data_IF_348612374760
#
_entry.id   IF_348612374760
#
_cell.length_a   1.000
_cell.length_b   1.000
_cell.length_c   1.000
_cell.angle_alpha   90.00
_cell.angle_beta   90.00
_cell.angle_gamma   90.00
#
_symmetry.space_group_name_H-M   'P 1'
#
loop_
_entity.id
_entity.type
_entity.pdbx_description
1 polymer ?
#
# COMPACT_ATOMS: atom_id res chain seq x y z
N UNK A 1 -70.08 55.95 -13.34
CA UNK A 1 -69.39 55.75 -14.37
C UNK A 1 -67.54 55.77 -13.68
N UNK A 2 -67.51 54.59 -13.14
CA UNK A 2 -65.86 54.25 -12.19
C UNK A 2 -64.78 55.06 -12.39
N UNK A 3 -64.35 55.17 -11.18
CA UNK A 3 -63.09 56.06 -10.38
C UNK A 3 -62.03 54.99 -10.52
N UNK A 4 -60.81 55.40 -11.70
CA UNK A 4 -59.74 54.22 -12.04
C UNK A 4 -58.74 55.09 -11.01
N UNK A 5 -58.24 55.22 -9.76
CA UNK A 5 -57.09 55.57 -9.22
C UNK A 5 -55.60 54.73 -9.55
N UNK A 6 -54.73 54.71 -10.39
CA UNK A 6 -53.78 53.88 -10.70
C UNK A 6 -52.55 54.53 -10.03
N UNK A 7 -52.17 53.76 -8.80
CA UNK A 7 -51.03 54.33 -7.90
C UNK A 7 -49.83 54.33 -8.80
N UNK A 8 -48.43 54.85 -8.52
CA UNK A 8 -47.29 54.37 -8.64
C UNK A 8 -46.39 52.56 -8.03
N UNK A 9 -46.18 52.09 -8.95
CA UNK A 9 -45.53 50.94 -7.94
C UNK A 9 -44.03 51.10 -8.31
N UNK A 10 -43.93 51.30 -6.83
CA UNK A 10 -42.07 51.73 -6.88
C UNK A 10 -41.67 50.21 -6.80
N UNK A 11 -40.56 49.94 -7.74
CA UNK A 11 -40.01 48.73 -7.89
C UNK A 11 -38.37 49.49 -7.28
N UNK A 12 -38.19 48.68 -5.59
CA UNK A 12 -37.03 48.61 -4.87
C UNK A 12 -36.15 47.41 -5.80
N UNK A 13 -34.92 48.12 -6.03
CA UNK A 13 -34.02 47.37 -6.98
C UNK A 13 -33.16 46.83 -5.27
N UNK A 14 -33.80 45.67 -5.37
CA UNK A 14 -32.40 44.58 -4.38
C UNK A 14 -31.36 44.45 -4.94
N UNK A 15 -29.93 45.24 -4.39
CA UNK A 15 -29.18 45.24 -4.48
C UNK A 15 -28.45 43.95 -3.52
N UNK A 16 -28.72 42.82 -4.71
CA UNK A 16 -28.02 41.69 -4.56
C UNK A 16 -26.73 42.05 -3.69
N UNK A 17 -26.65 41.01 -2.74
CA UNK A 17 -25.22 41.15 -2.05
C UNK A 17 -24.26 40.39 -2.71
N UNK A 18 -22.87 40.50 -2.46
CA UNK A 18 -22.03 39.38 -3.48
C UNK A 18 -22.31 38.14 -2.76
N UNK A 19 -22.40 37.37 -3.30
CA UNK A 19 -22.12 35.89 -2.94
C UNK A 19 -21.28 35.56 -2.71
N UNK A 20 -20.44 35.22 -1.18
CA UNK A 20 -19.17 34.98 -0.47
C UNK A 20 -18.83 33.97 -2.29
N UNK A 21 -17.41 34.25 -3.04
CA UNK A 21 -17.16 33.84 -3.97
C UNK A 21 -16.94 32.61 -3.46
N UNK A 22 -17.11 30.97 -4.37
CA UNK A 22 -16.85 29.74 -4.16
C UNK A 22 -14.98 29.71 -4.47
N UNK A 23 -14.20 29.14 -3.08
CA UNK A 23 -13.29 28.94 -3.08
C UNK A 23 -12.74 27.45 -4.57
N UNK A 24 -13.15 28.51 -5.93
CA UNK A 24 -12.75 27.52 -6.73
C UNK A 24 -11.57 26.77 -7.10
N UNK A 25 -10.29 27.10 -6.16
CA UNK A 25 -9.11 26.39 -5.69
C UNK A 25 -9.05 25.34 -5.42
N UNK A 26 -10.11 24.44 -4.19
CA UNK A 26 -10.30 23.42 -3.52
C UNK A 26 -9.81 22.54 -4.27
N UNK A 27 -8.52 21.75 -3.02
CA UNK A 27 -8.00 20.50 -3.78
C UNK A 27 -8.94 19.05 -3.56
N UNK A 28 -9.71 18.67 -4.72
CA UNK A 28 -10.05 17.38 -4.57
C UNK A 28 -9.51 16.16 -5.15
N UNK A 29 -9.43 15.28 -3.55
CA UNK A 29 -9.25 14.00 -3.67
C UNK A 29 -10.00 12.94 -3.33
N UNK A 30 -9.83 11.79 -3.83
CA UNK A 30 -10.42 11.03 -3.30
C UNK A 30 -11.03 10.28 -1.97
N UNK A 31 -12.29 9.79 -1.70
CA UNK A 31 -12.30 9.65 -0.50
C UNK A 31 -11.49 8.82 0.41
N UNK A 32 -10.28 7.52 -0.69
CA UNK A 32 -9.96 6.88 0.19
C UNK A 32 -8.69 7.76 0.29
N UNK A 33 -8.15 8.65 -0.02
CA UNK A 33 -6.98 9.73 0.41
C UNK A 33 -7.21 9.97 1.00
N UNK A 34 -8.42 11.03 1.30
CA UNK A 34 -8.63 11.62 2.41
C UNK A 34 -8.79 10.71 3.55
N UNK A 35 -9.61 9.71 3.61
CA UNK A 35 -9.57 8.80 4.63
C UNK A 35 -7.77 8.58 5.29
N UNK A 36 -6.85 7.94 3.92
CA UNK A 36 -5.77 8.31 4.83
C UNK A 36 -4.84 9.19 5.21
N UNK A 37 -5.07 10.43 4.31
CA UNK A 37 -4.69 11.17 5.55
C UNK A 37 -5.18 11.51 6.68
N UNK A 38 -6.59 11.45 7.30
CA UNK A 38 -7.17 12.02 8.06
C UNK A 38 -6.97 10.62 9.11
N UNK A 39 -6.67 9.68 8.88
CA UNK A 39 -6.07 8.22 9.92
C UNK A 39 -7.91 8.08 10.25
N UNK A 40 -8.94 7.66 9.17
CA UNK A 40 -9.99 7.36 9.27
C UNK A 40 -10.52 6.32 8.36
N UNK A 41 -11.02 5.67 8.87
CA UNK A 41 -12.18 4.71 7.75
C UNK A 41 -13.16 5.83 6.30
N UNK A 42 -12.60 4.76 5.13
CA UNK A 42 -13.65 5.67 4.44
C UNK A 42 -15.19 6.16 4.96
N UNK A 43 -15.93 5.17 5.12
CA UNK A 43 -16.83 5.17 6.25
C UNK A 43 -17.43 6.13 7.10
N UNK A 44 -16.30 6.72 7.81
CA UNK A 44 -16.31 7.97 8.65
C UNK A 44 -16.67 9.47 7.66
N UNK A 45 -15.57 8.92 6.50
CA UNK A 45 -15.73 10.10 5.60
C UNK A 45 -16.89 10.54 4.79
N UNK A 46 -17.61 9.10 4.57
CA UNK A 46 -18.91 9.25 3.84
C UNK A 46 -20.16 9.71 4.60
N UNK A 47 -19.58 9.20 6.00
CA UNK A 47 -21.21 10.02 7.40
C UNK A 47 -20.75 11.59 6.94
N UNK A 48 -19.30 11.82 7.29
CA UNK A 48 -18.88 13.16 7.33
C UNK A 48 -19.58 14.27 6.03
N UNK A 49 -19.39 13.66 5.14
CA UNK A 49 -20.11 14.44 3.95
C UNK A 49 -21.47 14.68 3.65
N UNK A 50 -22.55 13.14 4.35
CA UNK A 50 -24.25 13.22 4.84
C UNK A 50 -24.06 14.37 5.56
N UNK A 51 -23.23 14.46 6.32
CA UNK A 51 -23.80 14.98 7.61
C UNK A 51 -23.73 16.51 7.43
N UNK A 52 -22.76 17.16 6.55
CA UNK A 52 -22.25 18.58 6.92
C UNK A 52 -22.81 18.88 5.12
N UNK A 53 -23.35 18.17 4.64
CA UNK A 53 -24.09 18.75 3.27
C UNK A 53 -22.68 18.78 2.43
N UNK A 54 -21.48 18.11 2.60
CA UNK A 54 -20.16 18.57 1.54
C UNK A 54 -20.59 18.19 -0.17
N UNK A 55 -19.99 19.18 -0.86
CA UNK A 55 -19.60 19.10 -2.12
C UNK A 55 -18.98 17.80 -2.23
N UNK A 56 -19.35 17.26 -3.57
CA UNK A 56 -18.67 15.95 -4.10
C UNK A 56 -18.46 15.80 -5.66
N UNK A 57 -17.64 15.22 -5.81
CA UNK A 57 -17.22 14.91 -7.62
C UNK A 57 -17.28 13.71 -8.27
N UNK A 58 -17.41 13.46 -9.12
CA UNK A 58 -16.68 11.81 -9.49
C UNK A 58 -15.81 12.22 -10.84
N UNK A 59 -14.69 11.35 -10.18
CA UNK A 59 -13.63 11.14 -11.59
C UNK A 59 -13.97 10.35 -12.84
N UNK A 60 -13.27 10.70 -13.36
CA UNK A 60 -13.70 10.04 -15.03
C UNK A 60 -13.43 8.06 -14.61
N UNK A 61 -13.26 8.13 -13.70
CA UNK A 61 -13.15 6.55 -13.08
C UNK A 61 -14.27 6.20 -12.65
N UNK A 62 -15.72 7.26 -11.97
CA UNK A 62 -16.37 6.30 -11.45
C UNK A 62 -16.15 6.81 -9.65
N UNK A 63 -14.92 7.26 -9.46
CA UNK A 63 -14.45 7.35 -7.86
C UNK A 63 -15.40 8.97 -7.35
N UNK A 64 -15.48 8.39 -5.67
CA UNK A 64 -15.92 9.87 -5.29
C UNK A 64 -14.91 11.12 -5.13
N UNK A 65 -14.75 11.75 -5.90
CA UNK A 65 -13.73 13.05 -4.79
C UNK A 65 -14.58 13.98 -4.14
N UNK A 66 -13.60 14.21 -2.83
CA UNK A 66 -13.86 15.29 -2.19
C UNK A 66 -13.07 16.49 -2.12
N UNK A 67 -13.33 17.69 -1.52
CA UNK A 67 -12.41 18.88 -1.32
C UNK A 67 -11.82 18.61 -0.22
N UNK A 68 -10.36 18.56 -0.34
CA UNK A 68 -9.65 18.33 1.32
C UNK A 68 -9.74 19.34 2.23
N UNK A 69 -10.32 20.96 1.38
CA UNK A 69 -10.33 21.93 1.93
C UNK A 69 -11.33 21.98 2.96
N UNK A 70 -12.83 21.48 2.78
CA UNK A 70 -13.84 21.38 3.28
C UNK A 70 -13.52 20.69 5.01
N UNK A 71 -12.98 20.05 4.60
CA UNK A 71 -12.25 18.75 5.86
C UNK A 71 -11.36 18.98 7.04
N UNK A 72 -10.71 20.20 6.13
CA UNK A 72 -9.80 21.59 7.21
C UNK A 72 -10.56 22.03 7.94
N UNK A 73 -11.80 22.70 7.01
CA UNK A 73 -12.51 24.13 7.71
C UNK A 73 -13.35 23.23 8.57
N UNK A 74 -13.89 21.90 8.54
CA UNK A 74 -14.48 21.03 9.51
C UNK A 74 -13.83 20.79 10.58
N UNK A 75 -12.53 20.67 10.81
CA UNK A 75 -11.76 20.50 11.79
C UNK A 75 -11.53 18.39 11.80
N UNK A 76 -11.79 18.02 10.75
CA UNK A 76 -11.79 16.61 10.44
C UNK A 76 -10.72 16.32 9.89
N UNK A 77 -9.90 17.46 9.15
CA UNK A 77 -8.28 16.95 9.00
C UNK A 77 -7.39 17.70 10.04
N UNK A 78 -6.43 17.29 10.62
CA UNK A 78 -5.45 18.38 10.87
C UNK A 78 -4.26 18.91 10.03
N UNK A 79 -4.43 19.96 9.85
CA UNK A 79 -3.55 20.61 9.39
C UNK A 79 -1.80 20.19 9.47
N UNK A 80 -1.75 19.15 10.55
CA UNK A 80 -0.42 18.65 10.45
C UNK A 80 -0.13 17.07 10.26
N UNK A 81 -1.76 16.32 9.42
CA UNK A 81 -1.58 15.55 8.72
C UNK A 81 -1.06 15.98 7.23
N UNK A 82 -1.36 16.90 7.09
CA UNK A 82 -0.74 17.88 5.67
C UNK A 82 0.74 18.28 6.26
N UNK A 83 2.00 17.59 4.83
CA UNK A 83 3.05 18.06 4.85
C UNK A 83 3.64 19.35 4.92
N UNK A 84 4.09 19.74 5.48
CA UNK A 84 4.39 21.79 5.93
C UNK A 84 4.72 21.34 4.38
N UNK A 85 4.02 22.83 3.48
CA UNK A 85 3.62 23.09 2.19
C UNK A 85 3.53 22.63 1.17
N UNK A 86 3.30 21.03 1.71
CA UNK A 86 2.81 20.11 0.37
C UNK A 86 0.98 20.16 -0.16
N UNK A 87 0.63 20.22 -0.73
CA UNK A 87 -0.56 19.65 -1.03
C UNK A 87 -1.17 18.87 -0.68
N UNK A 88 -2.53 18.19 0.09
CA UNK A 88 -3.22 16.94 0.47
C UNK A 88 -3.11 15.73 -0.84
N UNK A 89 -3.09 15.84 -1.74
CA UNK A 89 -2.71 15.08 -2.84
C UNK A 89 -1.32 14.57 -3.05
N UNK A 90 -0.16 15.80 -2.69
CA UNK A 90 1.11 15.02 -2.91
C UNK A 90 1.32 14.61 -1.11
N UNK A 91 0.68 14.99 0.08
CA UNK A 91 0.31 14.25 0.95
C UNK A 91 0.50 12.66 1.28
N UNK A 92 -0.42 12.74 0.26
CA UNK A 92 -1.50 11.00 0.22
C UNK A 92 -0.23 10.08 -0.53
N UNK A 93 0.26 10.70 -1.71
CA UNK A 93 1.13 10.11 -2.56
C UNK A 93 2.68 9.96 -1.70
N UNK A 94 3.13 10.43 -1.01
CA UNK A 94 4.36 10.40 -0.15
C UNK A 94 3.77 9.58 0.79
N UNK A 95 2.72 9.43 1.79
CA UNK A 95 2.37 8.61 2.68
C UNK A 95 2.43 7.23 1.67
N UNK A 96 1.59 6.92 0.65
CA UNK A 96 1.56 5.68 -0.29
C UNK A 96 3.20 5.34 -0.26
N UNK A 97 4.03 5.80 -1.51
CA UNK A 97 5.50 5.88 -1.13
C UNK A 97 5.76 4.93 -0.27
N UNK A 98 5.56 5.48 0.85
CA UNK A 98 6.58 5.55 2.46
C UNK A 98 6.06 3.84 2.53
N UNK A 99 4.45 3.56 2.88
CA UNK A 99 3.93 2.94 2.86
C UNK A 99 4.37 1.12 2.00
N UNK A 100 4.65 1.33 1.07
CA UNK A 100 5.23 0.90 -0.45
C UNK A 100 6.73 0.76 0.11
N UNK A 101 7.35 1.44 0.25
CA UNK A 101 9.15 0.99 0.65
C UNK A 101 8.94 0.33 1.79
N UNK A 102 8.09 0.60 2.84
CA UNK A 102 8.16 -0.51 3.97
C UNK A 102 7.68 -1.47 3.77
N UNK A 103 6.54 -2.12 3.05
CA UNK A 103 6.13 -3.39 2.71
C UNK A 103 7.19 -4.10 1.45
N UNK A 104 8.13 -3.30 0.69
CA UNK A 104 9.39 -3.56 0.23
C UNK A 104 10.30 -4.23 0.83
N UNK A 105 10.80 -2.85 1.73
CA UNK A 105 11.93 -3.49 3.11
C UNK A 105 11.44 -5.03 3.96
N UNK A 106 10.14 -5.04 3.87
CA UNK A 106 9.49 -6.39 4.76
C UNK A 106 10.01 -7.27 3.86
N UNK A 107 9.64 -7.55 2.54
CA UNK A 107 9.71 -7.99 1.72
C UNK A 107 11.55 -8.51 1.17
N UNK A 108 12.34 -8.30 1.13
CA UNK A 108 13.73 -7.95 1.13
C UNK A 108 14.26 -8.91 2.33
N UNK A 109 13.71 -8.19 3.57
CA UNK A 109 14.29 -8.68 4.65
C UNK A 109 13.89 -10.22 4.53
N UNK A 110 12.79 -10.72 4.62
CA UNK A 110 12.32 -12.25 4.21
C UNK A 110 12.90 -12.84 2.89
N UNK A 111 12.98 -12.21 2.41
CA UNK A 111 14.09 -12.78 1.02
C UNK A 111 15.50 -13.56 1.51
N UNK A 112 15.67 -12.09 1.84
CA UNK A 112 16.95 -12.57 2.44
C UNK A 112 17.44 -13.48 3.82
N UNK A 113 16.70 -13.87 4.54
CA UNK A 113 16.59 -14.68 5.64
C UNK A 113 16.35 -16.25 5.16
N UNK A 114 15.44 -16.21 3.47
CA UNK A 114 15.12 -17.31 2.87
C UNK A 114 16.58 -17.66 2.25
N UNK A 115 17.45 -16.95 1.69
CA UNK A 115 18.38 -17.01 0.98
C UNK A 115 19.39 -17.56 2.27
N UNK A 116 19.46 -17.39 3.24
CA UNK A 116 20.61 -17.75 3.96
C UNK A 116 19.85 -18.66 4.57
N UNK A 117 19.18 -19.17 4.47
CA UNK A 117 18.74 -20.54 5.21
C UNK A 117 18.69 -21.59 3.90
N UNK A 118 18.64 -21.37 2.63
CA UNK A 118 19.24 -21.79 1.46
C UNK A 118 20.60 -22.10 1.59
N UNK A 119 21.47 -21.35 1.72
CA UNK A 119 22.81 -21.43 1.45
C UNK A 119 23.33 -22.52 3.41
N UNK A 120 23.17 -22.45 4.26
CA UNK A 120 23.09 -23.48 5.64
C UNK A 120 22.46 -24.33 5.00
N UNK A 121 21.67 -25.00 3.94
CA UNK A 121 21.01 -25.95 3.72
C UNK A 121 22.11 -26.94 2.30
N UNK A 122 22.63 -26.14 1.35
CA UNK A 122 23.18 -26.37 0.73
C UNK A 122 24.85 -26.55 1.18
N UNK A 123 25.31 -25.62 2.45
CA UNK A 123 26.78 -26.34 3.11
C UNK A 123 26.23 -27.71 3.79
N UNK A 124 25.08 -28.14 4.22
CA UNK A 124 24.63 -29.14 5.05
C UNK A 124 24.83 -30.48 3.91
N UNK A 125 23.97 -29.93 3.09
CA UNK A 125 24.22 -31.20 1.59
C UNK A 125 25.61 -31.49 1.59
N UNK A 126 26.52 -30.50 0.93
CA UNK A 126 27.81 -30.81 0.64
C UNK A 126 28.68 -31.52 1.47
N UNK A 127 28.31 -30.93 2.76
CA UNK A 127 28.95 -32.13 4.13
C UNK A 127 28.30 -33.40 3.90
N UNK A 128 27.31 -33.68 4.01
CA UNK A 128 26.74 -34.88 3.83
C UNK A 128 26.80 -35.93 2.44
N UNK A 129 27.23 -35.03 1.09
CA UNK A 129 27.76 -35.71 0.31
C UNK A 129 29.19 -36.04 0.46
N UNK A 130 30.30 -34.86 1.01
CA UNK A 130 31.47 -35.76 1.00
C UNK A 130 31.55 -36.98 2.61
N UNK A 131 31.09 -36.92 2.87
CA UNK A 131 30.62 -38.06 3.86
C UNK A 131 30.45 -39.49 3.45
N UNK A 132 29.63 -38.79 2.37
CA UNK A 132 28.86 -40.16 1.66
C UNK A 132 29.95 -40.84 0.57
N UNK A 133 31.02 -39.90 -0.35
CA UNK A 133 31.61 -40.44 -0.89
C UNK A 133 32.80 -41.15 0.03
N UNK A 134 33.26 -40.79 1.00
CA UNK A 134 34.32 -41.33 1.85
C UNK A 134 33.44 -43.00 2.32
N UNK A 135 32.20 -42.93 2.59
CA UNK A 135 31.95 -44.14 3.11
C UNK A 135 31.76 -44.98 1.66
N UNK A 136 31.41 -44.96 0.47
CA UNK A 136 31.26 -45.47 -0.67
C UNK A 136 33.08 -46.11 -1.18
N UNK A 137 34.01 -45.08 -1.15
CA UNK A 137 35.58 -45.54 -1.29
C UNK A 137 36.54 -46.74 -0.30
N UNK A 138 35.55 -46.25 0.84
CA UNK A 138 35.65 -47.24 1.87
C UNK A 138 34.94 -48.64 1.90
N UNK A 139 33.68 -48.35 1.01
CA UNK A 139 32.96 -49.71 0.50
C UNK A 139 33.68 -50.51 -0.44
N UNK A 140 34.21 -49.65 -1.65
CA UNK A 140 34.71 -50.15 -2.56
C UNK A 140 36.23 -51.19 -2.60
N UNK A 141 37.07 -50.10 -1.11
CA UNK A 141 37.83 -50.85 -1.12
C UNK A 141 37.85 -52.32 -0.55
N UNK A 142 36.86 -52.43 0.38
CA UNK A 142 36.22 -53.66 1.20
C UNK A 142 35.87 -54.87 0.08
N UNK A 143 34.97 -54.41 -1.07
CA UNK A 143 34.74 -55.26 -2.07
C UNK A 143 36.26 -55.93 -2.71
N UNK A 144 36.56 -54.83 -3.02
CA UNK A 144 38.01 -55.16 -3.77
C UNK A 144 38.95 -56.49 -2.80
N UNK A 145 38.93 -55.87 -1.67
CA UNK A 145 39.86 -56.70 -0.59
C UNK A 145 38.82 -58.48 -1.00
N UNK A 146 37.79 -58.61 -0.80
CA UNK A 146 36.95 -59.36 -0.57
C UNK A 146 36.76 -60.68 -1.94
N UNK A 147 36.68 -59.28 -3.25
CA UNK A 147 37.43 -60.10 -4.58
C UNK A 147 38.38 -60.81 -4.64
N UNK A 148 39.40 -60.16 -3.89
CA UNK A 148 41.02 -60.64 -4.24
C UNK A 148 41.33 -62.12 -3.14
N UNK A 149 40.17 -61.86 -1.79
CA UNK A 149 40.26 -62.76 -1.13
C UNK A 149 40.11 -64.37 -2.14
N UNK A 150 38.57 -63.77 -2.47
CA UNK A 150 37.78 -65.33 -3.33
C UNK A 150 38.70 -65.78 -4.19
N UNK A 151 39.51 -64.69 -5.27
CA UNK A 151 40.27 -65.47 -6.06
C UNK A 151 41.05 -66.39 -5.76
N UNK A 152 42.36 -65.25 -4.78
CA UNK A 152 42.76 -66.50 -3.57
C UNK A 152 42.46 -68.07 -3.44
N UNK A 153 41.43 -68.55 -2.73
CA UNK A 153 40.67 -69.14 -2.03
C UNK A 153 40.50 -70.21 -3.54
N UNK A 154 39.91 -69.62 -4.85
CA UNK A 154 39.39 -70.58 -5.72
C UNK A 154 40.83 -70.92 -6.49
N UNK A 155 42.11 -70.06 -6.33
CA UNK A 155 43.21 -70.47 -6.84
C UNK A 155 43.90 -71.68 -6.18
N UNK A 156 43.56 -71.76 -4.79
CA UNK A 156 44.27 -72.60 -3.92
C UNK A 156 44.09 -74.32 -4.25
N UNK A 157 44.95 -74.83 -4.70
CA UNK A 157 44.75 -76.43 -5.27
C UNK A 157 44.60 -77.24 -3.46
N UNK A 158 43.10 -77.95 -3.69
CA UNK A 158 43.74 -79.32 -2.56
C UNK A 158 44.19 -79.98 -2.71
#
# INVERSE_FOLDING_TARGET
MTDQVTRPRSTCVTTAAPTPSSPASGEWITREDLATLARRSVDTIRRDVERHSLDTRTDEKGRVLVNANDFLALGRLAPEDLRRGATPAESVAMTRARDEVGSLTAELARLEGRLEHLGRSEETLRDQLAVKDKQIAKLDETVKQLTALLTQLARSPR
#
